data_IF_035960325550
#
_entry.id   IF_035960325550
#
_cell.length_a   1.000
_cell.length_b   1.000
_cell.length_c   1.000
_cell.angle_alpha   90.00
_cell.angle_beta   90.00
_cell.angle_gamma   90.00
#
_symmetry.space_group_name_H-M   'P 1'
#
loop_
_entity.id
_entity.type
_entity.pdbx_description
1 polymer ?
#
# COMPACT_ATOMS: atom_id res chain seq x y z
N UNK A 1 16.15 -4.58 -30.34
CA UNK A 1 15.57 -5.40 -29.14
C UNK A 1 14.22 -4.13 -29.10
N UNK A 2 13.00 -5.06 -29.31
CA UNK A 2 11.45 -4.17 -28.47
C UNK A 2 11.29 -5.18 -27.73
N UNK A 3 11.46 -5.26 -25.95
CA UNK A 3 11.03 -4.94 -25.13
C UNK A 3 10.20 -5.89 -25.14
N UNK A 4 9.86 -7.36 -24.57
CA UNK A 4 7.92 -7.45 -24.30
C UNK A 4 7.82 -6.45 -23.30
N UNK A 5 6.74 -6.15 -22.83
CA UNK A 5 6.15 -5.09 -21.67
C UNK A 5 6.32 -6.62 -20.87
N UNK A 6 7.42 -6.44 -19.59
CA UNK A 6 7.82 -7.12 -18.44
C UNK A 6 7.41 -7.15 -17.66
N UNK A 7 5.89 -6.34 -16.98
CA UNK A 7 5.33 -5.77 -15.92
C UNK A 7 4.98 -7.57 -14.85
N UNK A 8 6.30 -8.37 -14.84
CA UNK A 8 6.41 -9.48 -14.19
C UNK A 8 6.35 -8.88 -12.75
N UNK A 9 5.25 -9.39 -11.85
CA UNK A 9 5.69 -9.68 -10.68
C UNK A 9 6.45 -10.81 -10.00
N UNK A 10 7.69 -9.59 -9.06
CA UNK A 10 9.05 -10.22 -8.83
C UNK A 10 8.74 -11.01 -8.12
N UNK A 11 9.07 -12.40 -8.23
CA UNK A 11 9.33 -13.41 -7.38
C UNK A 11 10.82 -14.24 -7.32
N UNK A 12 11.13 -13.85 -5.96
CA UNK A 12 12.65 -14.40 -5.72
C UNK A 12 12.88 -14.73 -4.57
N UNK A 13 13.87 -15.66 -4.42
CA UNK A 13 14.57 -15.49 -3.14
C UNK A 13 15.74 -14.33 -2.76
N UNK A 14 16.72 -14.14 -3.64
CA UNK A 14 17.66 -13.56 -3.48
C UNK A 14 17.80 -12.22 -4.55
N UNK A 15 17.40 -10.69 -4.22
CA UNK A 15 17.42 -9.53 -4.46
C UNK A 15 18.16 -8.92 -3.89
N UNK A 16 18.48 -7.91 -4.33
CA UNK A 16 18.69 -6.26 -3.58
C UNK A 16 17.49 -5.33 -3.64
N UNK A 17 17.17 -5.43 -2.55
CA UNK A 17 16.04 -4.55 -2.20
C UNK A 17 16.44 -3.27 -2.00
N UNK A 18 15.63 -2.61 -2.16
CA UNK A 18 15.62 -1.09 -2.04
C UNK A 18 14.23 0.01 -1.28
N UNK A 19 13.74 0.46 -0.27
CA UNK A 19 13.13 0.92 0.40
C UNK A 19 13.40 2.19 0.23
N UNK A 20 12.80 3.39 -0.26
CA UNK A 20 12.83 4.62 -0.23
C UNK A 20 11.66 4.98 0.73
N UNK A 21 12.23 5.80 2.10
CA UNK A 21 11.12 5.92 3.17
C UNK A 21 11.48 7.52 3.22
N UNK A 22 10.30 8.13 2.85
CA UNK A 22 10.06 9.62 3.02
C UNK A 22 9.24 10.46 3.38
N UNK A 23 9.14 11.32 4.10
CA UNK A 23 8.29 12.16 4.91
C UNK A 23 7.07 12.74 3.74
N UNK A 24 6.23 13.37 3.90
CA UNK A 24 4.99 13.64 3.36
C UNK A 24 5.55 15.60 3.13
N UNK A 25 5.99 15.86 3.92
CA UNK A 25 6.99 17.54 4.50
C UNK A 25 7.92 17.21 4.79
N UNK A 26 9.07 18.27 4.88
CA UNK A 26 10.70 18.63 5.28
C UNK A 26 10.43 18.46 6.94
N UNK A 27 11.16 16.81 7.17
CA UNK A 27 11.21 17.55 9.11
C UNK A 27 12.54 16.93 8.89
N UNK A 28 12.28 15.73 10.02
CA UNK A 28 13.72 14.94 10.52
C UNK A 28 14.40 14.10 10.30
N UNK A 29 15.76 13.51 9.75
CA UNK A 29 16.01 12.15 9.47
C UNK A 29 16.75 12.22 10.73
N UNK A 30 16.93 10.84 11.58
CA UNK A 30 17.57 10.58 12.33
C UNK A 30 18.64 9.26 12.37
N UNK A 31 18.80 9.11 11.25
CA UNK A 31 19.81 8.24 11.00
C UNK A 31 20.81 8.89 10.22
N UNK A 32 21.85 7.91 9.49
CA UNK A 32 22.95 8.48 9.08
C UNK A 32 23.01 7.28 7.66
N UNK A 33 23.81 7.85 6.54
CA UNK A 33 24.27 6.68 5.96
C UNK A 33 25.48 5.54 6.61
N UNK A 34 25.04 4.39 6.27
CA UNK A 34 25.89 3.43 6.94
C UNK A 34 25.29 2.96 8.19
N UNK A 35 24.71 3.28 8.65
CA UNK A 35 23.45 2.49 10.01
C UNK A 35 22.42 1.61 9.73
N UNK A 36 22.97 0.45 9.96
CA UNK A 36 21.74 -0.54 10.32
C UNK A 36 20.99 -0.24 10.99
N UNK A 37 19.63 -0.66 10.21
CA UNK A 37 18.07 -0.31 11.31
C UNK A 37 17.71 -1.32 11.23
N UNK A 38 16.85 -1.77 11.85
CA UNK A 38 15.91 -2.52 11.93
C UNK A 38 14.47 -2.26 12.02
N UNK A 39 13.20 -2.79 11.03
CA UNK A 39 12.21 -2.68 9.88
C UNK A 39 11.25 -1.90 11.20
N UNK A 40 10.98 -2.10 12.12
CA UNK A 40 10.17 -0.97 13.14
C UNK A 40 10.94 0.40 13.33
N UNK A 41 12.28 0.63 13.62
CA UNK A 41 13.02 1.87 13.93
C UNK A 41 12.25 2.86 13.03
N UNK A 42 11.85 3.98 13.46
CA UNK A 42 11.92 5.20 12.86
C UNK A 42 12.95 6.17 12.84
N UNK A 43 12.90 6.23 11.01
CA UNK A 43 14.09 6.94 10.34
C UNK A 43 14.09 8.14 10.21
N UNK A 44 12.75 8.49 9.72
CA UNK A 44 12.44 9.76 9.50
C UNK A 44 11.21 10.35 10.40
N UNK A 45 11.05 11.58 11.19
CA UNK A 45 9.97 12.32 11.23
C UNK A 45 9.17 13.67 10.79
N UNK A 46 8.10 13.83 11.33
CA UNK A 46 8.01 15.61 11.69
C UNK A 46 6.66 15.80 11.87
N UNK A 47 5.89 16.83 11.58
CA UNK A 47 4.78 18.00 12.24
C UNK A 47 3.75 17.96 10.91
N UNK A 48 2.74 17.33 10.82
CA UNK A 48 1.48 17.71 9.70
C UNK A 48 1.21 18.75 10.64
N UNK A 49 0.11 19.91 9.98
CA UNK A 49 -0.02 21.20 10.27
C UNK A 49 -1.55 20.63 10.67
N UNK A 50 -1.98 20.83 11.93
CA UNK A 50 -3.26 20.97 12.24
C UNK A 50 -4.07 20.93 11.17
N UNK A 51 -5.77 20.91 11.47
CA UNK A 51 -6.71 20.94 10.61
C UNK A 51 -7.39 22.39 11.11
N UNK A 52 -7.57 23.10 9.73
CA UNK A 52 -7.54 25.26 10.25
C UNK A 52 -9.31 24.93 10.40
N UNK A 53 -9.90 25.31 11.23
CA UNK A 53 -11.28 25.39 11.24
C UNK A 53 -11.78 27.02 11.45
N UNK A 54 -12.41 27.04 9.93
CA UNK A 54 -13.08 28.48 10.32
C UNK A 54 -14.40 28.93 10.95
N UNK A 55 -14.23 29.79 11.60
CA UNK A 55 -15.46 30.48 12.47
C UNK A 55 -15.65 32.03 12.34
N UNK A 56 -16.97 32.29 11.76
CA UNK A 56 -17.66 33.26 11.53
C UNK A 56 -17.74 34.10 13.21
N UNK A 57 -16.90 34.54 13.59
CA UNK A 57 -16.96 35.40 15.06
C UNK A 57 -18.59 36.54 14.85
N UNK A 58 -18.00 37.17 13.83
CA UNK A 58 -19.16 38.12 14.06
C UNK A 58 -20.43 37.86 13.21
N UNK A 59 -21.09 36.85 12.99
CA UNK A 59 -22.39 36.58 12.67
C UNK A 59 -22.52 35.44 13.72
N UNK A 60 -21.67 34.84 14.90
CA UNK A 60 -21.93 34.17 16.10
C UNK A 60 -22.43 35.03 16.73
N UNK A 61 -21.79 36.38 17.33
CA UNK A 61 -21.71 36.78 18.13
C UNK A 61 -23.22 38.14 18.21
N UNK A 62 -23.28 37.96 17.07
CA UNK A 62 -24.57 39.60 16.49
C UNK A 62 -23.73 40.39 16.32
N UNK A 63 -22.96 40.84 16.19
CA UNK A 63 -21.84 42.11 16.60
C UNK A 63 -20.90 42.40 15.10
N UNK A 64 -20.79 43.80 14.43
CA UNK A 64 -20.35 43.97 13.19
C UNK A 64 -18.59 43.72 14.10
N UNK A 65 -17.93 43.41 12.47
CA UNK A 65 -16.03 43.17 12.57
C UNK A 65 -15.30 44.50 13.31
N UNK A 66 -16.02 45.08 13.23
CA UNK A 66 -15.08 46.83 13.80
C UNK A 66 -15.40 46.56 15.67
N UNK A 67 -16.28 45.48 15.87
CA UNK A 67 -16.61 45.81 17.39
C UNK A 67 -16.04 44.32 18.16
N UNK A 68 -15.57 43.58 17.73
CA UNK A 68 -15.18 42.76 17.45
C UNK A 68 -13.54 42.87 18.76
N UNK A 69 -13.26 43.42 18.10
CA UNK A 69 -11.58 43.71 19.26
C UNK A 69 -12.10 44.00 20.78
N UNK A 70 -13.00 44.45 21.24
CA UNK A 70 -13.43 44.94 22.73
C UNK A 70 -14.01 43.77 23.02
N UNK A 71 -14.56 42.75 22.33
CA UNK A 71 -15.79 41.47 22.97
C UNK A 71 -14.54 40.37 22.84
N UNK A 72 -13.14 40.19 22.26
CA UNK A 72 -12.84 38.84 22.33
C UNK A 72 -12.58 38.42 23.29
N UNK A 73 -12.24 37.02 24.17
CA UNK A 73 -12.10 37.08 25.15
C UNK A 73 -9.94 35.81 25.31
N UNK A 74 -10.15 36.11 23.67
CA UNK A 74 -8.95 35.30 23.26
C UNK A 74 -7.97 36.19 22.53
N UNK A 75 -6.49 35.83 22.82
CA UNK A 75 -5.54 36.68 21.46
C UNK A 75 -5.23 36.02 20.15
N UNK A 76 -4.32 36.63 18.95
CA UNK A 76 -3.86 35.50 18.35
C UNK A 76 -2.98 34.61 18.92
N UNK A 77 -2.53 33.45 18.27
CA UNK A 77 -1.33 32.63 19.15
C UNK A 77 -1.88 31.87 20.25
N UNK A 78 -3.53 32.17 21.33
CA UNK A 78 -3.81 31.57 22.62
C UNK A 78 -3.83 30.10 22.19
N UNK A 79 -3.40 29.57 23.03
CA UNK A 79 -4.33 27.91 23.32
C UNK A 79 -5.51 28.10 23.15
N UNK A 80 -6.71 27.05 22.79
CA UNK A 80 -8.08 27.00 23.21
C UNK A 80 -8.70 25.50 23.43
N UNK A 81 -9.47 25.29 24.42
CA UNK A 81 -10.01 24.33 24.15
C UNK A 81 -11.49 24.24 23.41
N UNK A 82 -11.99 22.94 22.87
CA UNK A 82 -12.67 22.84 22.51
C UNK A 82 -14.53 22.83 23.59
N UNK A 83 -15.18 23.90 22.92
CA UNK A 83 -16.22 24.70 24.05
C UNK A 83 -15.78 25.89 24.78
N UNK A 84 -14.52 26.27 25.12
CA UNK A 84 -14.31 27.55 25.62
C UNK A 84 -14.82 28.47 24.50
N UNK A 85 -15.42 29.99 25.85
CA UNK A 85 -15.40 31.22 25.13
C UNK A 85 -14.63 32.04 24.22
N UNK A 86 -14.64 31.86 23.13
CA UNK A 86 -13.52 33.02 22.32
C UNK A 86 -14.06 34.33 22.27
N UNK A 87 -15.49 34.61 22.30
CA UNK A 87 -15.61 36.08 22.46
C UNK A 87 -17.00 36.21 23.16
N UNK A 88 -17.25 37.29 23.62
CA UNK A 88 -18.68 37.55 24.31
C UNK A 88 -18.90 38.98 24.34
N UNK A 89 -20.42 38.98 23.89
CA UNK A 89 -20.89 40.30 23.73
C UNK A 89 -21.83 40.44 25.33
N UNK A 90 -22.65 41.63 25.90
CA UNK A 90 -23.32 41.96 26.87
C UNK A 90 -24.71 42.57 26.63
N UNK A 91 -25.66 42.06 26.51
CA UNK A 91 -26.49 43.19 26.13
C UNK A 91 -27.92 43.45 27.66
N UNK A 92 -28.37 44.29 27.12
CA UNK A 92 -29.21 45.27 28.49
C UNK A 92 -28.82 44.77 29.94
N UNK A 93 -27.57 45.68 29.85
CA UNK A 93 -26.83 46.30 31.26
C UNK A 93 -26.68 45.15 31.84
N UNK A 94 -26.27 44.16 31.28
CA UNK A 94 -25.13 42.93 31.66
C UNK A 94 -26.67 41.71 31.78
N UNK A 95 -27.72 41.49 31.64
CA UNK A 95 -28.65 40.80 32.10
C UNK A 95 -28.38 39.67 30.90
N UNK A 96 -27.92 39.55 29.63
CA UNK A 96 -28.07 39.09 28.82
C UNK A 96 -26.61 38.93 27.76
N UNK A 97 -25.81 37.45 28.26
CA UNK A 97 -24.68 36.79 27.76
C UNK A 97 -24.75 36.16 26.48
N UNK A 98 -24.12 36.33 25.17
CA UNK A 98 -24.22 35.55 24.67
C UNK A 98 -22.52 35.69 24.33
N UNK A 99 -21.93 34.36 23.78
CA UNK A 99 -20.75 33.49 24.05
C UNK A 99 -20.87 32.74 22.88
N UNK A 100 -19.45 33.22 21.86
CA UNK A 100 -18.92 32.31 20.69
C UNK A 100 -18.48 30.91 21.54
N UNK A 101 -18.07 29.97 21.43
CA UNK A 101 -17.40 29.23 22.11
C UNK A 101 -16.24 28.46 20.75
N UNK A 102 -15.35 27.51 21.01
CA UNK A 102 -14.63 27.26 20.22
C UNK A 102 -14.93 25.96 19.69
N UNK A 103 -15.43 25.29 18.68
CA UNK A 103 -15.36 24.47 18.16
C UNK A 103 -14.44 23.44 17.89
N UNK A 104 -13.23 23.77 18.02
CA UNK A 104 -12.04 22.78 18.56
C UNK A 104 -11.22 23.08 19.37
N UNK A 105 -10.30 22.05 19.71
CA UNK A 105 -9.44 22.11 20.93
C UNK A 105 -8.06 22.51 20.01
N UNK A 106 -6.82 23.81 20.36
CA UNK A 106 -5.89 23.93 19.34
C UNK A 106 -5.46 25.64 19.57
N UNK A 107 -5.11 26.18 18.81
CA UNK A 107 -4.76 28.03 19.04
C UNK A 107 -5.74 28.73 18.33
N UNK A 108 -5.87 30.17 18.69
CA UNK A 108 -6.64 31.04 17.79
C UNK A 108 -5.52 31.64 17.09
N UNK A 109 -5.60 31.38 15.74
CA UNK A 109 -4.61 31.91 14.74
C UNK A 109 -4.69 33.31 14.36
N UNK A 110 -5.72 33.84 13.67
CA UNK A 110 -6.04 35.36 13.58
C UNK A 110 -7.70 35.33 13.66
N UNK A 111 -7.88 36.45 13.60
CA UNK A 111 -9.51 37.23 13.67
C UNK A 111 -9.65 38.62 12.13
N UNK A 112 -10.35 38.24 11.48
CA UNK A 112 -10.25 39.22 10.22
C UNK A 112 -10.73 40.34 10.47
N UNK A 113 -10.52 41.42 10.85
CA UNK A 113 -11.25 42.57 11.22
C UNK A 113 -12.45 43.12 9.96
N UNK A 114 -11.79 42.45 9.07
CA UNK A 114 -12.92 43.41 7.88
C UNK A 114 -14.08 42.13 7.73
N UNK A 115 -13.97 40.44 7.71
CA UNK A 115 -15.11 39.92 7.63
C UNK A 115 -15.43 39.25 8.78
N UNK A 116 -14.99 39.84 10.28
CA UNK A 116 -14.90 38.96 11.27
C UNK A 116 -14.87 37.38 11.70
N UNK A 117 -13.93 37.15 10.80
CA UNK A 117 -13.81 35.43 10.49
C UNK A 117 -12.62 35.06 11.31
N UNK A 118 -12.72 34.10 12.45
CA UNK A 118 -11.53 33.94 12.63
C UNK A 118 -10.80 32.22 12.34
N UNK A 119 -9.58 32.79 12.24
CA UNK A 119 -9.38 31.16 11.87
C UNK A 119 -8.64 30.33 13.20
N UNK A 120 -8.47 29.04 13.38
CA UNK A 120 -8.48 28.08 14.28
C UNK A 120 -7.48 27.05 13.58
N UNK A 121 -6.39 26.06 14.36
CA UNK A 121 -5.95 25.83 13.96
C UNK A 121 -6.20 24.20 14.85
N UNK A 122 -5.90 22.95 14.92
CA UNK A 122 -6.03 22.13 15.53
C UNK A 122 -4.62 21.62 15.64
N UNK A 123 -3.62 21.33 16.84
CA UNK A 123 -2.63 20.56 17.26
C UNK A 123 -2.09 20.00 16.15
N UNK A 124 -0.40 19.94 16.07
CA UNK A 124 -0.19 19.33 14.76
C UNK A 124 -0.14 18.00 15.38
N UNK A 125 -0.54 17.17 13.77
CA UNK A 125 0.04 15.72 14.12
C UNK A 125 1.19 14.67 13.74
N UNK A 126 1.70 14.50 14.59
CA UNK A 126 3.00 13.58 14.16
C UNK A 126 3.21 12.56 13.20
N UNK A 127 3.88 12.66 12.43
CA UNK A 127 4.42 11.45 11.46
C UNK A 127 5.63 10.98 11.47
N UNK A 128 5.29 9.57 11.44
CA UNK A 128 6.67 8.50 11.56
C UNK A 128 7.20 8.04 10.27
N UNK A 129 8.22 8.09 9.61
CA UNK A 129 7.85 6.85 8.94
C UNK A 129 9.42 6.16 9.27
N UNK A 130 8.66 4.45 9.24
CA UNK A 130 9.65 3.29 9.51
C UNK A 130 10.71 3.17 8.48
N UNK A 131 11.53 2.25 8.89
CA UNK A 131 12.60 1.81 8.03
C UNK A 131 12.10 0.54 6.98
N UNK A 132 10.85 -0.15 8.07
CA UNK A 132 9.92 -1.20 7.02
C UNK A 132 10.48 -2.28 6.49
N UNK A 133 11.82 -2.82 6.46
CA UNK A 133 12.61 -3.64 6.59
C UNK A 133 14.00 -3.36 7.46
N UNK A 134 14.71 -4.45 7.73
CA UNK A 134 15.54 -4.64 8.32
C UNK A 134 17.03 -4.34 7.14
N UNK A 135 17.90 -3.52 7.54
CA UNK A 135 18.84 -3.29 6.55
C UNK A 135 19.64 -2.04 6.53
N UNK A 136 20.36 -1.58 5.50
CA UNK A 136 21.47 -0.41 5.76
C UNK A 136 21.20 0.48 5.28
N UNK A 137 21.11 1.67 6.08
CA UNK A 137 21.24 3.52 5.04
C UNK A 137 21.90 3.36 4.01
N UNK A 138 21.74 3.60 2.81
CA UNK A 138 22.23 3.70 1.89
C UNK A 138 22.25 5.05 1.35
N UNK A 139 21.39 5.91 1.05
CA UNK A 139 20.97 6.98 1.04
C UNK A 139 20.43 7.83 2.13
N UNK A 140 20.67 8.93 2.56
CA UNK A 140 20.12 10.26 3.11
C UNK A 140 19.32 11.29 2.00
N UNK A 141 17.90 11.60 2.29
CA UNK A 141 17.14 12.85 1.26
C UNK A 141 17.14 13.81 2.27
N UNK A 142 17.97 14.77 2.25
CA UNK A 142 18.27 15.69 3.14
C UNK A 142 17.00 16.27 3.90
N UNK A 143 16.34 16.22 4.61
CA UNK A 143 15.07 16.67 5.35
C UNK A 143 14.00 16.11 4.95
N UNK A 144 14.00 15.02 4.18
CA UNK A 144 12.96 14.06 3.58
C UNK A 144 12.63 12.64 3.86
N UNK A 145 13.98 12.14 4.34
CA UNK A 145 13.60 10.35 4.29
C UNK A 145 15.08 9.39 4.30
N UNK A 146 15.32 8.67 4.20
CA UNK A 146 16.37 7.84 3.50
C UNK A 146 15.96 6.67 2.19
N UNK A 147 17.13 6.14 2.15
CA UNK A 147 16.94 4.94 1.37
C UNK A 147 17.29 3.92 2.21
N UNK A 148 16.82 2.14 2.43
CA UNK A 148 16.90 1.46 3.39
C UNK A 148 17.48 0.72 2.22
N UNK A 149 18.35 -0.49 2.16
CA UNK A 149 18.90 -1.52 1.70
C UNK A 149 19.07 -2.99 2.18
N UNK A 150 18.96 -3.93 1.66
CA UNK A 150 18.72 -5.42 2.27
C UNK A 150 19.03 -6.20 1.23
N UNK A 151 19.60 -7.46 1.04
CA UNK A 151 19.64 -8.41 0.47
C UNK A 151 17.92 -9.15 1.04
N UNK A 152 17.09 -10.17 0.49
CA UNK A 152 16.17 -10.38 0.39
C UNK A 152 15.63 -11.35 -0.47
N UNK A 153 14.26 -11.69 0.19
CA UNK A 153 13.80 -12.41 -0.96
C UNK A 153 12.48 -11.84 -0.98
N UNK A 154 11.80 -11.52 -2.20
CA UNK A 154 10.60 -10.74 -2.74
C UNK A 154 9.89 -11.51 -3.44
N UNK A 155 8.39 -11.20 -2.93
CA UNK A 155 7.44 -11.61 -3.37
C UNK A 155 6.75 -10.39 -3.63
N UNK A 156 6.24 -10.19 -4.84
CA UNK A 156 5.14 -9.36 -5.31
C UNK A 156 3.79 -9.52 -5.13
N UNK A 157 2.66 -8.82 -5.13
CA UNK A 157 1.53 -9.29 -5.44
C UNK A 157 0.84 -8.56 -6.70
N UNK A 158 -0.31 -9.36 -7.06
CA UNK A 158 -0.90 -8.39 -8.11
C UNK A 158 -1.94 -7.02 -7.40
N UNK A 159 -2.22 -7.15 -5.93
CA UNK A 159 -3.25 -6.39 -5.45
C UNK A 159 -3.44 -6.66 -4.25
N UNK A 160 -3.36 -5.50 -3.03
CA UNK A 160 -3.57 -6.04 -1.70
C UNK A 160 -4.07 -4.74 -1.31
N UNK A 161 -4.73 -4.71 0.13
CA UNK A 161 -4.91 -3.89 1.07
C UNK A 161 -4.17 -3.87 2.73
N UNK A 162 -4.58 -2.27 3.06
CA UNK A 162 -3.70 -1.93 4.09
C UNK A 162 -2.32 -1.59 3.72
N UNK A 163 -1.89 -0.76 4.95
CA UNK A 163 -0.67 -0.24 4.40
C UNK A 163 0.39 -1.46 5.70
N UNK A 164 1.36 -1.28 5.64
CA UNK A 164 2.65 -1.86 5.98
C UNK A 164 2.82 -2.56 7.39
N UNK A 165 3.28 -3.64 7.85
CA UNK A 165 3.21 -4.35 9.09
C UNK A 165 4.43 -5.13 8.85
N UNK A 166 5.12 -5.33 10.05
CA UNK A 166 6.06 -6.57 10.38
C UNK A 166 6.15 -7.74 11.36
N UNK A 167 5.89 -8.83 11.06
CA UNK A 167 5.48 -10.12 11.30
C UNK A 167 6.34 -11.39 11.36
N UNK A 168 6.00 -12.36 11.97
CA UNK A 168 6.62 -13.83 11.63
C UNK A 168 5.51 -14.34 10.46
N UNK A 169 5.68 -15.02 9.34
CA UNK A 169 5.20 -16.26 8.65
C UNK A 169 5.11 -17.10 9.15
N UNK A 170 3.74 -17.47 8.90
CA UNK A 170 2.81 -18.80 8.86
C UNK A 170 2.28 -19.78 7.54
N UNK A 171 2.63 -20.58 7.00
CA UNK A 171 1.69 -20.93 6.02
C UNK A 171 1.10 -22.37 6.72
N UNK A 172 -0.04 -21.72 6.16
CA UNK A 172 -1.51 -22.59 6.91
C UNK A 172 -2.27 -23.26 5.96
N UNK A 173 -1.98 -23.12 4.70
CA UNK A 173 -2.35 -24.42 3.85
C UNK A 173 -1.19 -25.26 3.36
N UNK A 174 -1.88 -26.42 3.01
CA UNK A 174 -0.30 -27.55 2.74
C UNK A 174 -0.05 -27.43 1.26
N UNK A 175 -1.50 -26.69 0.20
CA UNK A 175 -0.66 -26.79 -0.62
C UNK A 175 -1.47 -25.73 -1.64
N UNK A 176 -1.02 -25.13 -2.49
CA UNK A 176 -0.97 -23.37 -3.68
C UNK A 176 -2.51 -23.16 -3.62
N UNK A 177 -3.47 -24.44 -4.08
CA UNK A 177 -5.23 -24.36 -3.83
C UNK A 177 -5.59 -24.76 -3.37
N UNK A 178 -5.13 -24.66 -1.82
CA UNK A 178 -6.17 -25.00 -0.63
C UNK A 178 -6.57 -23.40 -0.50
N UNK A 179 -8.22 -23.70 -0.48
CA UNK A 179 -8.34 -22.23 0.06
C UNK A 179 -8.41 -22.15 1.28
N UNK A 180 -8.29 -20.66 1.85
CA UNK A 180 -8.58 -20.31 3.08
C UNK A 180 -9.63 -19.57 3.44
N UNK A 181 -10.34 -20.35 4.72
CA UNK A 181 -11.49 -20.28 5.03
C UNK A 181 -11.00 -20.07 6.40
N UNK A 182 -12.24 -19.31 7.09
CA UNK A 182 -12.87 -18.76 8.53
C UNK A 182 -11.80 -19.82 9.82
N UNK A 183 -12.25 -21.15 9.56
CA UNK A 183 -11.95 -22.00 10.40
C UNK A 183 -10.28 -22.15 10.16
N UNK A 184 -9.40 -22.13 9.60
CA UNK A 184 -8.39 -22.03 8.95
C UNK A 184 -7.96 -20.92 10.30
N UNK A 185 -8.16 -19.57 9.86
CA UNK A 185 -7.72 -18.33 11.16
C UNK A 185 -8.15 -18.72 12.24
N UNK A 186 -7.09 -19.50 13.36
CA UNK A 186 -7.20 -19.20 14.71
C UNK A 186 -6.09 -18.54 15.64
N UNK A 187 -6.76 -18.61 16.64
CA UNK A 187 -6.17 -17.25 17.67
C UNK A 187 -4.47 -17.22 18.11
N UNK A 188 -4.18 -18.23 17.38
CA UNK A 188 -2.66 -18.68 17.61
C UNK A 188 -1.79 -17.80 16.75
N UNK A 189 -2.69 -17.14 14.82
CA UNK A 189 -2.37 -16.60 14.21
C UNK A 189 -2.30 -15.10 14.69
N UNK A 190 -2.68 -14.89 15.39
CA UNK A 190 -2.73 -13.08 16.25
C UNK A 190 -1.32 -12.81 15.87
N UNK A 191 -1.05 -11.69 15.36
CA UNK A 191 0.43 -11.10 15.00
C UNK A 191 1.21 -11.45 14.24
N UNK A 192 0.77 -12.71 13.02
CA UNK A 192 1.39 -13.27 12.49
C UNK A 192 1.07 -12.80 11.10
N UNK A 193 1.89 -12.65 9.81
CA UNK A 193 1.34 -13.14 8.43
C UNK A 193 1.33 -14.56 8.30
N UNK A 194 0.00 -15.20 8.01
CA UNK A 194 -0.48 -16.41 7.28
C UNK A 194 -0.49 -16.46 5.92
N UNK A 195 -0.12 -17.42 4.98
CA UNK A 195 0.17 -17.49 3.88
C UNK A 195 -1.27 -18.81 3.88
N UNK A 196 -2.08 -18.34 2.74
CA UNK A 196 -3.07 -19.51 2.26
C UNK A 196 -3.01 -19.55 0.84
N UNK A 197 -3.14 -21.13 0.32
CA UNK A 197 -2.44 -20.95 -0.95
C UNK A 197 -3.47 -20.66 -1.96
N UNK A 198 -5.06 -20.78 -2.01
CA UNK A 198 -5.60 -20.56 -3.06
C UNK A 198 -6.37 -19.45 -2.93
N UNK A 199 -7.93 -19.26 -2.90
CA UNK A 199 -8.63 -17.78 -2.52
C UNK A 199 -8.73 -18.09 -1.33
N UNK A 200 -8.42 -17.10 -0.64
CA UNK A 200 -9.05 -16.22 0.93
C UNK A 200 -10.36 -15.82 0.86
N UNK A 201 -11.09 -16.38 1.51
CA UNK A 201 -12.71 -16.30 1.56
C UNK A 201 -13.11 -14.74 2.20
N UNK A 202 -14.38 -14.21 2.13
CA UNK A 202 -13.93 -12.98 3.47
C UNK A 202 -14.42 -13.31 4.65
N UNK A 203 -15.44 -14.68 4.88
CA UNK A 203 -15.07 -15.31 6.02
C UNK A 203 -13.52 -15.00 6.80
N UNK A 204 -12.90 -15.76 6.24
CA UNK A 204 -11.34 -15.68 6.48
C UNK A 204 -10.88 -14.76 6.86
N UNK A 205 -11.32 -13.73 6.18
CA UNK A 205 -10.41 -12.34 5.98
C UNK A 205 -11.02 -11.25 7.07
N UNK A 206 -12.48 -11.98 7.36
CA UNK A 206 -13.07 -11.04 8.65
C UNK A 206 -12.55 -11.44 9.97
N UNK A 207 -12.52 -12.72 9.82
CA UNK A 207 -11.70 -13.60 11.11
C UNK A 207 -10.03 -13.29 11.58
N UNK A 208 -9.51 -13.08 10.32
CA UNK A 208 -7.72 -12.36 10.69
C UNK A 208 -7.74 -10.95 11.16
N UNK A 209 -9.09 -10.16 10.74
CA UNK A 209 -9.18 -8.88 11.51
C UNK A 209 -9.60 -8.85 12.78
N UNK A 210 -10.58 -9.94 12.93
CA UNK A 210 -11.29 -9.93 14.63
C UNK A 210 -9.96 -10.43 15.38
N UNK A 211 -8.97 -11.43 14.92
CA UNK A 211 -8.15 -12.00 15.65
C UNK A 211 -6.55 -11.00 15.62
N UNK A 212 -6.71 -10.04 14.89
CA UNK A 212 -5.41 -9.33 14.87
C UNK A 212 -4.75 -9.43 13.96
N UNK A 213 -4.59 -10.52 13.22
CA UNK A 213 -3.59 -11.38 12.32
C UNK A 213 -2.95 -10.17 11.19
N UNK A 214 -1.65 -10.17 11.45
CA UNK A 214 -0.74 -9.55 11.11
C UNK A 214 -1.10 -9.13 9.19
N UNK A 215 -0.81 -10.17 8.73
CA UNK A 215 -1.62 -9.96 7.31
C UNK A 215 -1.96 -11.34 6.54
N UNK A 216 -2.70 -11.92 5.80
CA UNK A 216 -2.64 -12.54 4.79
C UNK A 216 -2.34 -12.76 3.62
N UNK A 217 -1.57 -13.99 2.81
CA UNK A 217 -0.91 -13.74 1.61
C UNK A 217 -1.81 -15.15 0.90
N UNK A 218 -2.23 -15.00 -0.60
CA UNK A 218 -2.85 -15.97 -1.04
C UNK A 218 -2.99 -15.75 -2.39
N UNK A 219 -3.37 -16.72 -2.77
CA UNK A 219 -3.24 -16.33 -4.57
C UNK A 219 -4.94 -15.86 -5.13
N UNK A 220 -5.60 -15.80 -4.52
CA UNK A 220 -7.08 -15.32 -4.90
C UNK A 220 -7.74 -14.76 -3.96
N UNK A 221 -8.52 -13.97 -4.23
CA UNK A 221 -9.71 -12.71 -3.56
C UNK A 221 -10.78 -12.72 -4.34
N UNK A 222 -11.66 -12.29 -3.74
CA UNK A 222 -13.13 -11.61 -4.82
C UNK A 222 -13.40 -10.33 -4.60
N UNK A 223 -13.81 -10.02 -5.96
CA UNK A 223 -13.94 -8.24 -6.11
C UNK A 223 -14.59 -7.44 -5.21
N UNK A 224 -15.86 -8.45 -5.45
CA UNK A 224 -16.94 -8.14 -4.58
C UNK A 224 -16.96 -8.26 -3.13
N UNK A 225 -16.14 -8.72 -2.27
CA UNK A 225 -15.61 -9.48 -1.05
C UNK A 225 -14.79 -7.86 -0.90
N UNK A 226 -14.16 -7.43 -1.52
CA UNK A 226 -13.66 -5.89 -1.24
C UNK A 226 -14.49 -4.44 -0.94
N UNK A 227 -15.84 -4.43 -1.58
CA UNK A 227 -16.64 -3.51 -1.63
C UNK A 227 -17.17 -3.89 0.00
N UNK A 228 -17.98 -5.40 -0.08
CA UNK A 228 -18.58 -5.37 0.72
C UNK A 228 -17.75 -5.45 2.54
N UNK A 229 -16.33 -5.05 2.22
CA UNK A 229 -15.37 -5.49 3.46
C UNK A 229 -14.88 -3.69 3.67
N UNK A 230 -14.71 -2.61 2.60
CA UNK A 230 -14.66 -1.50 3.18
C UNK A 230 -16.19 -0.52 3.09
N UNK A 231 -17.00 -1.02 2.12
CA UNK A 231 -18.52 -0.34 2.50
C UNK A 231 -18.43 0.58 1.22
N UNK A 232 -17.01 0.63 0.37
CA UNK A 232 -17.33 1.43 -0.99
C UNK A 232 -16.27 1.09 -1.90
N UNK A 233 -16.02 1.44 -3.35
CA UNK A 233 -15.30 1.08 -4.25
C UNK A 233 -14.48 1.39 -4.24
N UNK A 234 -13.28 0.86 -4.66
CA UNK A 234 -11.70 1.16 -4.55
C UNK A 234 -11.68 1.67 -5.83
N UNK A 235 -11.94 1.72 -6.72
CA UNK A 235 -12.04 2.27 -8.09
C UNK A 235 -10.96 1.60 -8.86
N UNK A 236 -9.86 2.96 -9.39
CA UNK A 236 -8.78 2.68 -9.96
C UNK A 236 -7.65 1.86 -9.04
N UNK A 237 -7.92 1.18 -8.22
CA UNK A 237 -7.13 0.51 -7.66
C UNK A 237 -6.00 0.96 -6.85
N UNK A 238 -6.27 2.38 -6.23
CA UNK A 238 -5.51 2.75 -4.90
C UNK A 238 -5.56 2.12 -3.65
N UNK A 239 -4.51 1.67 -2.96
CA UNK A 239 -5.03 0.98 -1.65
C UNK A 239 -3.77 1.17 -0.20
N UNK A 240 -3.84 0.84 0.52
CA UNK A 240 -2.76 0.90 1.61
C UNK A 240 -2.92 1.91 2.31
N UNK A 241 -3.95 2.61 2.41
CA UNK A 241 -4.63 3.37 3.40
C UNK A 241 -5.68 3.13 4.42
N UNK A 242 -6.03 1.63 4.36
CA UNK A 242 -7.39 1.55 4.35
C UNK A 242 -6.85 0.93 6.12
N UNK A 243 -7.87 1.56 7.01
CA UNK A 243 -7.77 0.96 8.60
C UNK A 243 -8.18 0.11 8.75
N UNK A 244 -7.41 -1.17 8.67
CA UNK A 244 -8.07 -2.56 8.52
C UNK A 244 -6.45 -3.07 9.60
N UNK A 245 -7.08 -3.86 10.00
CA UNK A 245 -6.32 -4.67 11.38
C UNK A 245 -5.28 -5.62 10.30
N UNK A 246 -5.50 -6.25 9.23
CA UNK A 246 -4.57 -7.14 8.93
C UNK A 246 -4.70 -6.66 7.49
N UNK A 247 -3.01 -6.88 6.63
CA UNK A 247 -2.92 -6.39 5.52
C UNK A 247 -3.09 -7.33 4.62
N UNK A 248 -3.45 -7.14 3.46
CA UNK A 248 -3.93 -8.41 2.51
C UNK A 248 -3.08 -8.11 1.44
N UNK A 249 -2.34 -9.52 0.95
CA UNK A 249 -1.62 -9.40 -0.50
C UNK A 249 -1.69 -10.36 -1.30
N UNK A 250 -2.46 -10.17 -2.62
CA UNK A 250 -3.06 -10.97 -3.49
C UNK A 250 -2.20 -11.52 -4.67
N UNK A 251 -2.14 -12.46 -4.71
CA UNK A 251 -0.55 -12.99 -5.92
C UNK A 251 -1.13 -12.75 -7.31
N UNK A 252 -2.27 -14.17 -7.15
CA UNK A 252 -2.14 -14.20 -8.69
C UNK A 252 -3.40 -13.35 -9.59
N UNK A 253 -5.00 -13.41 -8.56
CA UNK A 253 -5.46 -12.32 -9.18
C UNK A 253 -6.98 -11.83 -8.12
N UNK A 254 -7.94 -11.76 -9.05
CA UNK A 254 -9.62 -12.10 -8.56
C UNK A 254 -9.96 -13.46 -8.93
N UNK A 255 -10.69 -13.91 -7.81
CA UNK A 255 -11.49 -15.43 -7.93
C UNK A 255 -10.91 -16.76 -7.63
N UNK A 256 -10.96 -17.59 -7.42
CA UNK A 256 -10.77 -18.98 -7.12
C UNK A 256 -9.39 -19.36 -8.19
N UNK A 257 -8.33 -18.56 -7.40
CA UNK A 257 -6.94 -18.70 -7.98
C UNK A 257 -5.90 -19.44 -7.25
N UNK A 258 -5.45 -20.97 -7.85
CA UNK A 258 -4.02 -21.02 -6.61
C UNK A 258 -3.16 -20.18 -7.21
N UNK A 259 -2.44 -20.30 -5.69
CA UNK A 259 -0.73 -19.16 -6.05
C UNK A 259 -0.37 -20.57 -7.17
N UNK A 260 0.73 -19.44 -7.26
CA UNK A 260 1.92 -20.12 -7.89
C UNK A 260 2.60 -21.17 -7.42
N UNK A 261 2.88 -22.75 -7.80
CA UNK A 261 3.83 -23.56 -6.83
C UNK A 261 5.07 -22.92 -6.52
N UNK A 262 6.17 -22.20 -7.24
CA UNK A 262 7.18 -21.59 -6.73
C UNK A 262 6.88 -20.60 -5.74
N UNK A 263 5.89 -19.50 -5.89
CA UNK A 263 5.65 -18.90 -5.04
C UNK A 263 5.07 -19.35 -3.68
N UNK A 264 4.25 -20.01 -3.66
CA UNK A 264 4.06 -21.34 -2.42
C UNK A 264 5.32 -21.69 -1.62
N UNK A 265 5.94 -22.29 -2.48
CA UNK A 265 7.46 -22.94 -2.52
C UNK A 265 8.16 -21.84 -1.21
N UNK A 266 8.57 -20.70 -2.22
CA UNK A 266 9.23 -19.53 -1.93
C UNK A 266 8.99 -19.11 -0.20
N UNK A 267 7.36 -19.17 -0.17
CA UNK A 267 6.85 -18.25 1.07
C UNK A 267 7.05 -19.26 2.08
N UNK A 268 6.64 -21.35 1.70
CA UNK A 268 6.84 -21.92 2.82
C UNK A 268 8.62 -22.21 3.14
N UNK A 269 9.22 -22.22 2.23
CA UNK A 269 10.88 -22.15 3.01
C UNK A 269 10.75 -21.07 3.71
N UNK A 270 10.50 -20.07 3.63
CA UNK A 270 10.04 -18.84 4.78
C UNK A 270 9.81 -18.47 5.64
N UNK A 271 9.14 -20.02 6.04
CA UNK A 271 8.29 -20.30 7.18
C UNK A 271 8.50 -19.91 8.50
N UNK A 272 8.20 -19.26 9.75
CA UNK A 272 8.83 -19.08 10.71
C UNK A 272 9.48 -17.44 10.64
N UNK A 273 10.00 -17.05 9.61
CA UNK A 273 10.77 -16.41 9.49
C UNK A 273 9.99 -14.46 9.65
N UNK A 274 10.84 -13.46 9.97
CA UNK A 274 10.18 -12.48 10.45
C UNK A 274 10.15 -11.49 8.89
N UNK A 275 8.68 -11.01 8.34
CA UNK A 275 9.05 -10.64 7.04
C UNK A 275 7.71 -9.44 7.44
N UNK A 276 8.46 -8.04 6.58
CA UNK A 276 7.52 -7.12 6.00
C UNK A 276 6.58 -7.37 5.11
N UNK A 277 5.37 -6.86 4.66
CA UNK A 277 4.44 -6.91 4.34
C UNK A 277 3.86 -5.23 4.02
N UNK A 278 3.35 -5.43 2.22
CA UNK A 278 2.50 -4.24 2.51
C UNK A 278 1.65 -4.31 1.48
N UNK A 279 0.37 -4.45 1.37
CA UNK A 279 -0.87 -4.03 0.56
C UNK A 279 -1.03 -3.09 0.08
N UNK A 280 -0.40 -2.02 0.15
CA UNK A 280 -0.48 -0.68 -0.74
C UNK A 280 -0.69 -1.26 -2.72
N UNK A 281 -1.20 -0.91 -2.87
CA UNK A 281 -1.19 -0.86 -4.77
C UNK A 281 -1.56 0.01 -5.15
N UNK A 282 -1.16 0.55 -6.17
CA UNK A 282 -1.12 1.89 -7.33
C UNK A 282 -0.62 1.44 -8.67
N UNK A 283 -1.64 1.65 -9.88
CA UNK A 283 -2.08 1.06 -11.17
C UNK A 283 -1.58 2.29 -12.14
N UNK A 284 -1.50 3.58 -11.28
CA UNK A 284 -0.96 4.68 -12.09
C UNK A 284 -0.33 5.44 -11.58
N UNK A 285 0.76 6.41 -12.59
CA UNK A 285 1.62 7.06 -12.21
C UNK A 285 2.79 6.95 -10.54
N UNK A 286 3.88 5.99 -11.09
CA UNK A 286 4.47 5.95 -10.04
C UNK A 286 3.86 4.36 -9.10
N UNK A 287 3.53 3.06 -9.88
CA UNK A 287 3.38 1.68 -9.89
C UNK A 287 3.90 1.46 -8.49
N UNK A 288 2.93 1.10 -7.64
CA UNK A 288 2.96 0.49 -6.07
C UNK A 288 2.94 -0.75 -6.44
N UNK A 289 3.03 -2.09 -6.43
CA UNK A 289 2.88 -3.31 -5.75
C UNK A 289 3.03 -3.59 -4.36
N UNK A 290 1.96 -4.61 -3.50
CA UNK A 290 1.85 -5.09 -2.87
C UNK A 290 2.41 -6.22 -2.76
N UNK A 291 3.62 -6.13 -1.31
CA UNK A 291 4.55 -7.33 -1.63
C UNK A 291 5.10 -7.79 -0.37
N UNK A 292 5.77 -9.08 -0.30
CA UNK A 292 6.50 -9.75 0.95
C UNK A 292 8.06 -9.45 0.91
N UNK A 293 8.55 -9.03 1.71
CA UNK A 293 10.13 -8.84 1.89
C UNK A 293 10.86 -9.71 3.24
N UNK A 294 11.48 -10.21 3.24
CA UNK A 294 12.11 -11.29 3.95
C UNK A 294 13.78 -10.90 3.91
N UNK A 295 13.99 -10.43 4.85
CA UNK A 295 15.99 -10.15 5.05
C UNK A 295 16.92 -10.62 5.57
N UNK A 296 16.27 -11.69 6.00
CA UNK A 296 17.09 -13.20 6.98
C UNK A 296 16.99 -14.65 6.05
N UNK A 297 16.57 -14.68 4.56
CA UNK A 297 16.06 -15.65 3.89
C UNK A 297 17.23 -16.71 4.30
N UNK A 298 18.26 -16.54 4.08
CA UNK A 298 19.16 -17.46 3.83
C UNK A 298 19.73 -18.33 3.19
N UNK A 299 20.57 -19.24 2.71
CA UNK A 299 20.90 -19.94 1.55
C UNK A 299 22.20 -19.10 0.62
N UNK A 300 22.86 -20.44 0.15
CA UNK A 300 23.38 -19.87 -1.27
C UNK A 300 23.19 -18.61 -1.76
N UNK A 301 23.93 -17.71 -2.19
CA UNK A 301 23.92 -16.24 -2.88
C UNK A 301 24.20 -16.76 -4.35
N UNK A 302 23.17 -16.80 -4.84
CA UNK A 302 23.36 -17.60 -6.79
C UNK A 302 23.42 -16.00 -7.01
N UNK A 303 24.30 -15.94 -7.28
CA UNK A 303 25.10 -14.33 -8.01
C UNK A 303 23.51 -13.78 -8.73
N UNK A 304 23.61 -12.49 -8.66
CA UNK A 304 22.30 -11.75 -8.72
C UNK A 304 21.48 -12.23 -10.06
N UNK A 305 20.32 -12.53 -10.20
CA UNK A 305 19.70 -12.60 -11.22
C UNK A 305 19.55 -11.43 -11.92
N UNK A 306 20.57 -11.53 -12.81
CA UNK A 306 20.76 -10.43 -13.69
C UNK A 306 19.17 -9.96 -14.49
N UNK A 307 18.90 -8.56 -15.10
CA UNK A 307 17.70 -8.03 -15.34
C UNK A 307 17.10 -9.39 -16.19
N UNK A 308 16.22 -9.31 -15.98
CA UNK A 308 15.06 -10.65 -16.40
C UNK A 308 15.16 -10.82 -17.58
N UNK A 309 15.43 -11.98 -18.18
CA UNK A 309 15.46 -12.34 -19.59
C UNK A 309 14.12 -11.90 -20.72
N UNK A 310 14.65 -11.15 -21.29
CA UNK A 310 13.28 -10.67 -22.32
C UNK A 310 12.58 -11.92 -23.26
N UNK A 311 11.65 -11.32 -23.54
CA UNK A 311 10.85 -12.35 -24.60
C UNK A 311 11.73 -13.08 -25.40
N UNK A 312 11.97 -14.75 -25.22
CA UNK A 312 12.88 -15.27 -25.87
C UNK A 312 11.91 -16.53 -26.52
N UNK A 313 12.44 -17.24 -27.26
CA UNK A 313 12.20 -18.79 -27.76
C UNK A 313 12.68 -19.61 -26.71
N UNK A 314 11.55 -20.72 -26.22
CA UNK A 314 11.59 -21.46 -25.01
C UNK A 314 11.36 -21.17 -23.57
N UNK A 315 10.95 -19.76 -23.62
CA UNK A 315 10.46 -18.99 -21.68
C UNK A 315 9.69 -19.30 -21.76
N UNK A 316 8.84 -20.10 -20.49
CA UNK A 316 7.59 -19.70 -20.23
C UNK A 316 7.03 -19.03 -19.97
N UNK A 317 5.39 -18.72 -20.68
CA UNK A 317 4.69 -17.30 -20.60
C UNK A 317 3.43 -17.47 -20.31
N UNK A 318 2.49 -16.55 -19.79
CA UNK A 318 1.09 -16.75 -19.32
C UNK A 318 0.72 -15.38 -20.24
N UNK A 319 -0.81 -16.29 -20.87
CA UNK A 319 -1.33 -15.28 -21.79
C UNK A 319 -2.49 -14.01 -20.24
N UNK A 320 -2.17 -13.27 -21.00
CA UNK A 320 -3.14 -12.21 -19.78
C UNK A 320 -4.22 -11.60 -20.81
N UNK A 321 -4.59 -11.73 -21.67
CA UNK A 321 -6.08 -11.35 -22.61
C UNK A 321 -6.82 -12.80 -23.06
N UNK A 322 -7.68 -12.67 -23.08
CA UNK A 322 -8.61 -13.09 -23.69
C UNK A 322 -8.64 -13.82 -25.04
N UNK A 323 -8.66 -14.31 -25.70
CA UNK A 323 -9.78 -15.75 -25.30
C UNK A 323 -9.03 -16.83 -24.64
N UNK A 324 -7.34 -16.60 -24.19
CA UNK A 324 -6.62 -17.16 -23.92
C UNK A 324 -5.82 -17.02 -22.11
N UNK A 325 -6.78 -16.22 -21.19
CA UNK A 325 -6.32 -15.47 -20.33
C UNK A 325 -6.20 -16.72 -19.14
N UNK A 326 -4.72 -17.06 -18.96
CA UNK A 326 -4.21 -17.41 -17.63
C UNK A 326 -3.92 -18.67 -18.20
N UNK A 327 -3.85 -19.13 -19.38
CA UNK A 327 -3.20 -20.24 -19.91
C UNK A 327 -1.63 -19.78 -19.91
N UNK A 328 -0.87 -21.02 -19.72
CA UNK A 328 0.54 -21.15 -19.64
C UNK A 328 1.22 -22.02 -20.95
N UNK A 329 2.09 -21.12 -21.74
CA UNK A 329 2.69 -21.95 -22.73
C UNK A 329 4.60 -21.82 -22.53
N UNK A 330 4.70 -22.38 -23.73
CA UNK A 330 6.12 -21.70 -23.82
C UNK A 330 6.17 -21.23 -25.79
N UNK A 331 6.85 -20.39 -25.79
CA UNK A 331 7.42 -19.35 -26.59
C UNK A 331 7.71 -20.72 -27.62
N UNK A 332 7.50 -20.57 -28.52
CA UNK A 332 7.98 -21.60 -30.14
C UNK A 332 8.61 -20.51 -31.04
N UNK A 333 8.38 -19.33 -31.41
CA UNK A 333 8.47 -18.66 -32.61
C UNK A 333 8.25 -16.80 -32.41
N UNK A 334 9.17 -16.52 -32.21
CA UNK A 334 9.00 -14.49 -32.04
C UNK A 334 9.07 -14.48 -33.87
N UNK A 335 8.15 -14.26 -34.75
CA UNK A 335 8.02 -13.42 -35.61
C UNK A 335 8.34 -12.44 -35.81
N UNK A 336 9.38 -11.52 -36.83
CA UNK A 336 10.18 -10.10 -36.87
C UNK A 336 9.33 -9.14 -37.82
N UNK A 337 8.40 -10.05 -38.42
CA UNK A 337 7.63 -8.99 -39.35
C UNK A 337 6.31 -8.70 -38.54
N UNK A 338 5.74 -7.28 -38.26
CA UNK A 338 4.68 -6.92 -38.10
C UNK A 338 3.36 -8.00 -38.19
N UNK A 339 2.84 -8.85 -37.65
CA UNK A 339 1.45 -9.32 -38.18
C UNK A 339 0.28 -8.60 -38.25
N UNK A 340 -0.71 -8.37 -39.13
CA UNK A 340 -2.04 -7.60 -38.93
C UNK A 340 -3.38 -8.71 -38.63
N UNK A 341 -3.62 -7.75 -37.47
CA UNK A 341 -4.56 -8.54 -36.39
C UNK A 341 -5.83 -8.36 -37.05
N UNK A 342 -6.83 -8.73 -36.59
CA UNK A 342 -8.36 -8.57 -36.90
C UNK A 342 -8.82 -7.50 -36.85
N UNK A 343 -8.51 -6.39 -36.16
CA UNK A 343 -8.68 -5.02 -35.35
C UNK A 343 -7.76 -3.83 -36.75
N UNK A 344 -7.06 -4.73 -37.83
CA UNK A 344 -6.54 -4.07 -38.56
C UNK A 344 -5.19 -3.73 -38.15
N UNK A 345 -4.69 -3.62 -36.69
CA UNK A 345 -3.26 -3.22 -36.03
C UNK A 345 -2.40 -3.94 -36.79
N UNK A 346 -1.05 -3.16 -37.11
CA UNK A 346 0.34 -3.94 -37.46
C UNK A 346 0.62 -4.04 -36.06
N UNK A 347 0.85 -5.29 -35.39
CA UNK A 347 1.95 -5.41 -34.09
C UNK A 347 2.85 -6.60 -34.21
N UNK A 348 3.65 -6.16 -33.37
CA UNK A 348 5.17 -7.42 -32.89
C UNK A 348 3.52 -8.45 -32.09
N UNK A 349 4.08 -10.21 -33.19
CA UNK A 349 3.52 -11.27 -32.22
C UNK A 349 4.90 -12.09 -32.19
N UNK A 350 3.57 -13.20 -30.78
CA UNK A 350 5.01 -14.57 -30.93
C UNK A 350 4.16 -16.07 -31.31
N UNK A 351 4.65 -16.51 -30.81
CA UNK A 351 4.48 -18.14 -31.30
C UNK A 351 4.04 -18.76 -29.72
N UNK A 352 2.98 -18.99 -29.04
CA UNK A 352 2.80 -20.14 -28.11
C UNK A 352 2.38 -21.69 -27.94
N UNK A 353 3.36 -22.15 -27.75
CA UNK A 353 3.03 -23.99 -27.66
C UNK A 353 1.97 -24.03 -26.38
N UNK A 354 1.01 -24.84 -25.90
CA UNK A 354 0.45 -24.85 -24.79
C UNK A 354 0.72 -26.54 -24.03
N UNK A 355 1.37 -27.08 -24.90
CA UNK A 355 1.58 -28.61 -24.13
C UNK A 355 0.72 -29.64 -24.33
N UNK A 356 -0.57 -29.05 -24.64
CA UNK A 356 -2.11 -30.05 -25.08
C UNK A 356 -1.91 -30.05 -26.38
N UNK A 357 -1.15 -30.87 -27.20
CA UNK A 357 -1.69 -31.19 -28.92
C UNK A 357 -2.03 -30.72 -29.31
N UNK A 358 -2.45 -28.93 -28.74
CA UNK A 358 -3.15 -28.35 -30.12
C UNK A 358 -2.47 -27.33 -30.54
N UNK A 359 -2.85 -26.95 -31.57
CA UNK A 359 -2.05 -25.99 -32.88
C UNK A 359 -1.83 -24.75 -32.10
N UNK A 360 -0.57 -24.72 -31.81
CA UNK A 360 0.17 -23.53 -32.00
C UNK A 360 -0.68 -21.98 -32.28
N UNK A 361 -0.15 -21.24 -30.63
CA UNK A 361 -1.58 -20.02 -31.33
C UNK A 361 -0.63 -18.72 -31.34
N UNK A 362 -0.81 -18.08 -32.22
CA UNK A 362 -0.44 -16.92 -32.52
C UNK A 362 -0.55 -15.53 -31.61
N UNK A 363 0.03 -14.65 -30.84
CA UNK A 363 -0.97 -13.66 -30.16
C UNK A 363 0.27 -12.33 -30.22
N UNK A 364 -0.46 -11.26 -30.29
CA UNK A 364 0.32 -10.41 -29.49
C UNK A 364 1.25 -9.85 -28.58
N UNK A 365 2.55 -9.47 -28.55
CA UNK A 365 3.99 -9.90 -27.41
C UNK A 365 2.94 -9.38 -25.95
N UNK A 366 2.19 -7.66 -26.34
CA UNK A 366 0.96 -7.10 -25.61
C UNK A 366 0.29 -7.89 -24.39
N UNK A 367 0.16 -9.46 -25.11
CA UNK A 367 -0.49 -10.41 -24.39
C UNK A 367 -0.56 -11.48 -23.41
N UNK A 368 0.92 -11.40 -23.55
CA UNK A 368 1.84 -12.42 -22.72
C UNK A 368 2.55 -11.55 -21.66
N UNK A 369 2.65 -12.23 -20.51
CA UNK A 369 3.98 -12.13 -19.55
C UNK A 369 4.21 -13.12 -19.96
N UNK A 370 6.31 -12.80 -19.26
CA UNK A 370 7.36 -14.20 -18.78
C UNK A 370 6.89 -14.31 -17.59
N UNK A 371 7.42 -15.71 -17.74
CA UNK A 371 6.94 -16.20 -16.31
C UNK A 371 8.42 -16.98 -16.04
N UNK A 372 8.99 -16.05 -14.65
CA UNK A 372 9.85 -16.02 -13.61
C UNK A 372 10.09 -17.82 -13.07
N UNK A 373 11.47 -18.40 -13.69
CA UNK A 373 11.61 -19.88 -12.63
C UNK A 373 12.17 -18.88 -11.57
#
# INVERSE_FOLDING_TARGET
MGDAYTPGLTVTRHATVRKTRRLPLPGRVTVKVGDKVTADQVVASTDLPGKVALLNVASALGAMPDELDGKMLVKAGAAISKGQALARSTSFFGLFKNEVASPITGSFESLSDVTGMAVLREPPVPVEVRAYIDGTVVEVVANEGVVVEAKAALVQGIFGLAGERNAPLVVVSKEPGQALRDADVLPAHAGKIIVGGGLATLGALKRAIELKVAGIVCGGFTYQDVKELLGYDVGVAVTGTENLATTLVVTEGFGDIAMAKATFELLRSLDGKQAAINGATQIRAGVIRPEIVVTDAGGPTDADAGPTGGLEIGVPVRCIRAPYFGRIGTVSALPHKLHVMPSETKVRVLEVDFGDGSAKVLLPRANVEVIER
#
